data_IF_827731305912
#
_entry.id   IF_827731305912
#
_cell.length_a   1.000
_cell.length_b   1.000
_cell.length_c   1.000
_cell.angle_alpha   90.00
_cell.angle_beta   90.00
_cell.angle_gamma   90.00
#
_symmetry.space_group_name_H-M   'P 1'
#
loop_
_entity.id
_entity.type
_entity.pdbx_description
1 polymer ?
#
# COMPACT_ATOMS: atom_id res chain seq x y z
N UNK A 1 18.65 40.76 8.68
CA UNK A 1 17.98 39.57 9.04
C UNK A 1 18.93 38.60 9.91
N UNK A 2 17.94 38.14 11.28
CA UNK A 2 18.65 37.39 11.86
C UNK A 2 18.92 36.37 11.88
N UNK A 3 19.72 35.48 11.46
CA UNK A 3 19.60 33.50 10.81
C UNK A 3 19.02 33.18 12.48
N UNK A 4 17.76 32.57 12.88
CA UNK A 4 17.83 31.95 13.96
C UNK A 4 18.12 30.33 13.77
N UNK A 5 19.89 30.13 14.26
CA UNK A 5 20.13 28.80 14.53
C UNK A 5 19.34 28.37 15.44
N UNK A 6 18.84 27.00 14.56
CA UNK A 6 17.90 25.66 15.71
C UNK A 6 19.39 25.11 16.42
N UNK A 7 19.38 25.10 18.01
CA UNK A 7 20.40 24.57 18.72
C UNK A 7 20.66 23.30 18.28
N UNK A 8 21.69 22.35 17.82
CA UNK A 8 22.34 21.75 18.07
C UNK A 8 21.69 20.81 18.67
N UNK A 9 21.75 20.59 20.21
CA UNK A 9 21.22 19.63 20.66
C UNK A 9 19.66 19.08 20.47
N UNK A 10 19.03 20.39 19.71
CA UNK A 10 17.42 20.21 19.71
C UNK A 10 17.34 19.00 18.27
N UNK A 11 18.31 19.22 17.30
CA UNK A 11 18.32 18.80 16.30
C UNK A 11 18.86 17.42 16.78
N UNK A 12 19.72 16.78 17.37
CA UNK A 12 20.56 15.68 18.15
C UNK A 12 18.98 14.82 18.54
N UNK A 13 18.51 15.13 19.61
CA UNK A 13 17.05 14.87 20.30
C UNK A 13 16.36 14.06 19.04
N UNK A 14 15.99 15.42 18.30
CA UNK A 14 14.70 14.97 17.55
C UNK A 14 15.28 13.59 16.32
N UNK A 15 16.71 13.32 15.90
CA UNK A 15 17.61 12.49 15.24
C UNK A 15 17.44 11.26 15.82
N UNK A 16 17.44 10.91 17.50
CA UNK A 16 17.68 10.28 18.04
C UNK A 16 15.93 9.58 18.08
N UNK A 17 15.20 10.54 18.06
CA UNK A 17 13.40 10.03 18.03
C UNK A 17 12.89 9.60 16.96
N UNK A 18 13.51 10.03 15.79
CA UNK A 18 13.02 9.30 14.72
C UNK A 18 13.47 7.94 14.34
N UNK A 19 15.04 7.77 14.78
CA UNK A 19 15.42 6.24 14.60
C UNK A 19 15.31 5.50 15.69
N UNK A 20 14.86 6.03 16.87
CA UNK A 20 13.87 4.72 17.65
C UNK A 20 12.83 4.54 17.23
N UNK A 21 11.96 5.26 16.65
CA UNK A 21 10.63 5.08 16.31
C UNK A 21 10.62 3.89 14.81
N UNK A 22 11.55 4.59 13.97
CA UNK A 22 12.44 3.19 12.61
C UNK A 22 13.15 1.87 12.79
N UNK A 23 13.34 2.25 14.08
CA UNK A 23 13.78 0.88 14.63
C UNK A 23 12.91 -0.33 14.99
N UNK A 24 11.84 0.33 15.45
CA UNK A 24 10.30 -0.16 15.99
C UNK A 24 9.83 -0.61 14.53
N UNK A 25 9.37 -0.36 13.62
CA UNK A 25 8.83 -0.13 12.69
C UNK A 25 9.70 -1.23 11.75
N UNK A 26 11.18 -1.18 11.61
CA UNK A 26 11.79 -2.11 11.03
C UNK A 26 11.46 -3.40 11.85
N UNK A 27 11.58 -3.56 12.88
CA UNK A 27 11.30 -4.91 13.67
C UNK A 27 10.11 -5.37 13.50
N UNK A 28 9.06 -4.80 13.54
CA UNK A 28 7.53 -4.74 13.64
C UNK A 28 7.63 -5.73 12.15
N UNK A 29 8.37 -5.07 10.99
CA UNK A 29 7.99 -5.21 9.64
C UNK A 29 8.90 -6.88 9.36
N UNK A 30 9.93 -6.98 9.98
CA UNK A 30 10.53 -8.21 9.78
C UNK A 30 9.79 -8.97 10.47
N UNK A 31 9.28 -9.24 11.96
CA UNK A 31 8.32 -10.08 12.55
C UNK A 31 7.12 -10.16 11.85
N UNK A 32 6.45 -9.39 11.33
CA UNK A 32 5.22 -9.66 10.14
C UNK A 32 5.89 -10.41 8.98
N UNK A 33 6.93 -10.00 8.03
CA UNK A 33 7.15 -11.22 7.16
C UNK A 33 7.78 -12.46 7.81
N UNK A 34 8.16 -13.23 8.82
CA UNK A 34 8.17 -14.16 9.54
C UNK A 34 6.79 -15.19 9.67
N UNK A 35 5.38 -14.31 9.68
CA UNK A 35 4.18 -14.41 10.05
C UNK A 35 4.26 -14.44 10.92
N UNK A 36 4.67 -13.56 11.92
CA UNK A 36 3.92 -13.36 13.15
C UNK A 36 3.33 -11.80 13.84
N UNK A 37 2.51 -12.11 14.53
CA UNK A 37 1.90 -11.10 14.77
C UNK A 37 2.11 -9.89 16.72
N UNK A 38 2.91 -9.32 15.55
CA UNK A 38 4.02 -8.43 16.66
C UNK A 38 3.00 -7.59 17.99
N UNK A 39 3.66 -7.73 18.68
CA UNK A 39 2.65 -6.65 19.72
C UNK A 39 4.08 -5.90 19.73
N UNK A 40 3.78 -4.78 20.76
CA UNK A 40 4.41 -3.00 20.68
C UNK A 40 6.12 -4.00 21.68
N UNK A 41 5.71 -5.15 22.78
CA UNK A 41 6.51 -5.61 23.81
C UNK A 41 7.77 -6.32 22.55
N UNK A 42 7.32 -7.08 21.60
CA UNK A 42 7.74 -8.25 20.61
C UNK A 42 8.94 -7.24 20.06
N UNK A 43 8.16 -6.38 19.22
CA UNK A 43 8.64 -4.94 18.90
C UNK A 43 10.26 -4.32 19.41
N UNK A 44 10.08 -4.45 20.58
CA UNK A 44 10.75 -3.26 21.41
C UNK A 44 11.84 -4.95 21.55
N UNK A 45 11.81 -5.89 21.92
CA UNK A 45 12.59 -7.06 22.21
C UNK A 45 13.27 -7.00 21.18
N UNK A 46 12.73 -6.93 19.59
CA UNK A 46 13.64 -7.52 18.38
C UNK A 46 14.34 -5.88 17.97
N UNK A 47 13.78 -5.03 18.08
CA UNK A 47 14.78 -4.02 18.42
C UNK A 47 15.94 -3.35 19.03
N UNK A 48 16.12 -4.10 20.34
CA UNK A 48 16.81 -3.91 21.53
C UNK A 48 16.45 -2.82 22.35
N UNK A 49 15.24 -2.43 22.36
CA UNK A 49 15.15 -1.09 22.86
C UNK A 49 14.00 -1.64 24.22
N UNK A 50 13.82 -0.48 24.49
CA UNK A 50 13.21 -1.03 26.28
C UNK A 50 11.52 -0.87 25.96
N UNK A 51 11.16 -1.68 26.83
CA UNK A 51 9.22 -1.67 26.67
C UNK A 51 9.06 -0.30 27.01
N UNK A 52 9.51 0.42 27.91
CA UNK A 52 8.69 1.79 28.53
C UNK A 52 8.86 2.88 27.23
N UNK A 53 9.94 2.57 26.73
CA UNK A 53 10.61 3.64 25.46
C UNK A 53 9.80 3.12 24.51
N UNK A 54 9.56 2.12 23.86
CA UNK A 54 8.62 1.76 22.55
C UNK A 54 7.42 2.07 22.99
N UNK A 55 6.73 1.90 24.26
CA UNK A 55 5.48 2.31 24.32
C UNK A 55 5.18 4.05 24.10
N UNK A 56 6.02 4.71 24.62
CA UNK A 56 5.90 5.98 24.20
C UNK A 56 5.59 6.57 22.66
N UNK A 57 6.62 5.59 21.68
CA UNK A 57 6.39 5.80 20.43
C UNK A 57 4.62 5.16 20.01
N UNK A 58 4.41 3.78 20.38
CA UNK A 58 3.28 3.54 20.25
C UNK A 58 2.65 2.74 20.92
N UNK A 59 1.25 3.50 21.64
CA UNK A 59 0.71 3.26 22.72
C UNK A 59 -0.07 1.74 23.03
N UNK A 60 0.13 1.37 21.66
CA UNK A 60 -1.05 0.10 21.42
C UNK A 60 0.00 -0.36 20.08
N UNK A 61 -0.32 -2.14 19.91
CA UNK A 61 -0.35 -2.93 18.66
C UNK A 61 -0.91 -2.52 17.52
N UNK A 62 -2.27 -1.64 17.52
CA UNK A 62 -2.62 -1.00 16.17
C UNK A 62 -1.89 0.13 16.13
N UNK A 63 -1.40 1.06 16.69
CA UNK A 63 -0.71 2.25 15.90
C UNK A 63 0.93 1.48 15.91
N UNK A 64 1.04 0.54 16.40
CA UNK A 64 2.78 -0.15 15.60
C UNK A 64 2.43 -0.75 14.50
N UNK A 65 1.39 -1.35 14.15
CA UNK A 65 0.70 -2.39 12.60
C UNK A 65 0.82 -0.76 11.63
N UNK A 66 -0.15 0.09 12.41
CA UNK A 66 -0.50 0.98 11.36
C UNK A 66 0.77 2.12 10.61
N UNK A 67 1.60 2.06 11.20
CA UNK A 67 3.47 2.83 11.44
C UNK A 67 4.13 1.48 10.62
N UNK A 68 3.95 0.41 10.53
CA UNK A 68 4.20 -0.81 9.89
C UNK A 68 4.03 -0.93 8.17
N UNK A 69 3.14 -0.27 8.17
CA UNK A 69 2.22 -0.15 6.37
C UNK A 69 3.43 0.43 6.03
N UNK A 70 3.55 -0.20 4.52
CA UNK A 70 4.30 0.71 3.88
C UNK A 70 3.90 2.15 3.30
N UNK A 71 5.14 3.21 3.37
CA UNK A 71 4.64 3.90 2.90
C UNK A 71 5.20 4.31 1.54
N UNK A 72 4.24 4.18 0.45
CA UNK A 72 4.56 4.31 -1.08
C UNK A 72 4.12 5.46 -1.40
N UNK A 73 5.47 6.30 -1.53
CA UNK A 73 5.04 8.01 -1.77
C UNK A 73 5.08 8.48 -2.92
N UNK A 74 5.22 7.29 -3.73
CA UNK A 74 4.98 7.55 -5.73
C UNK A 74 3.53 7.90 -5.62
N UNK A 75 4.21 9.20 -6.78
CA UNK A 75 2.59 10.06 -7.10
C UNK A 75 2.36 8.93 -8.03
N UNK A 76 2.92 8.38 -9.19
CA UNK A 76 2.57 7.30 -10.35
C UNK A 76 3.66 6.25 -9.88
N UNK A 77 3.09 5.03 -10.17
CA UNK A 77 3.82 4.00 -10.79
C UNK A 77 4.15 3.73 -12.30
N UNK A 78 3.82 4.60 -13.18
CA UNK A 78 4.30 4.43 -14.59
C UNK A 78 5.95 5.26 -14.58
N UNK A 79 6.73 5.04 -15.30
CA UNK A 79 7.87 5.04 -16.13
C UNK A 79 7.79 6.86 -16.44
N UNK A 80 9.10 7.79 -16.46
CA UNK A 80 9.03 8.88 -17.28
C UNK A 80 8.82 9.18 -18.33
N UNK A 81 8.92 7.54 -19.27
CA UNK A 81 8.89 7.26 -20.93
C UNK A 81 7.58 6.31 -20.95
N UNK A 82 6.82 6.42 -20.46
CA UNK A 82 5.59 5.73 -20.31
C UNK A 82 4.67 6.23 -21.92
N UNK A 83 4.17 4.72 -22.55
CA UNK A 83 3.50 4.70 -23.89
C UNK A 83 2.27 5.69 -23.45
N UNK A 84 1.58 6.22 -24.34
CA UNK A 84 -0.04 7.27 -24.77
C UNK A 84 -0.81 5.52 -24.62
N UNK A 85 -0.51 4.62 -25.14
CA UNK A 85 -1.98 4.09 -24.96
C UNK A 85 -2.35 3.16 -23.64
N UNK A 86 -3.66 3.15 -23.37
CA UNK A 86 -3.96 2.99 -21.86
C UNK A 86 -4.03 1.23 -21.43
N UNK A 87 -3.73 0.55 -22.25
CA UNK A 87 -3.39 -1.21 -22.22
C UNK A 87 -2.29 -1.12 -21.44
N UNK A 88 -1.26 -0.32 -22.71
CA UNK A 88 0.08 -0.48 -22.03
C UNK A 88 0.50 0.00 -20.82
N UNK A 89 -0.13 1.15 -20.48
CA UNK A 89 -0.09 1.94 -19.19
C UNK A 89 -0.35 1.25 -18.07
N UNK A 90 -1.77 0.74 -18.22
CA UNK A 90 -2.23 0.16 -17.39
C UNK A 90 -1.67 -1.20 -16.95
N UNK A 91 -1.15 -1.69 -17.75
CA UNK A 91 -0.05 -2.85 -17.98
C UNK A 91 1.21 -2.86 -16.80
N UNK A 92 2.05 -1.89 -16.80
CA UNK A 92 2.92 -1.03 -16.38
C UNK A 92 2.40 -0.70 -15.08
N UNK A 93 1.29 -0.50 -14.78
CA UNK A 93 0.77 0.26 -13.82
C UNK A 93 1.06 -1.14 -12.49
N UNK A 94 -0.15 -2.22 -13.19
CA UNK A 94 -0.65 -3.25 -12.57
C UNK A 94 0.63 -4.28 -12.36
N UNK A 95 1.45 -4.23 -13.21
CA UNK A 95 2.72 -5.38 -13.37
C UNK A 95 3.46 -4.76 -11.57
N UNK A 96 3.44 -3.64 -11.65
CA UNK A 96 4.25 -2.40 -10.33
C UNK A 96 3.60 -2.78 -8.99
N UNK A 97 1.82 -2.66 -9.07
CA UNK A 97 1.36 -2.85 -8.13
C UNK A 97 0.85 -4.00 -7.42
N UNK A 98 1.36 -4.90 -8.57
CA UNK A 98 0.31 -6.87 -7.90
C UNK A 98 2.20 -7.20 -7.26
N UNK A 99 2.61 -6.54 -7.78
CA UNK A 99 4.86 -6.65 -7.57
C UNK A 99 4.52 -5.80 -5.73
N UNK A 100 4.18 -4.71 -5.58
CA UNK A 100 4.31 -4.39 -3.76
C UNK A 100 2.98 -4.75 -3.23
N UNK A 101 2.23 -5.58 -3.92
CA UNK A 101 1.44 -5.81 -3.33
C UNK A 101 1.58 -7.15 -2.65
N UNK A 102 2.27 -8.35 -3.43
CA UNK A 102 3.48 -9.32 -2.89
C UNK A 102 4.30 -9.10 -1.59
N UNK A 103 4.87 -8.00 -2.52
CA UNK A 103 5.71 -8.07 -1.42
C UNK A 103 5.73 -7.37 -0.08
N UNK A 104 4.32 -6.12 -0.35
CA UNK A 104 4.02 -6.41 1.45
C UNK A 104 2.99 -6.83 1.74
N UNK A 105 2.82 -8.34 1.66
CA UNK A 105 1.64 -8.53 1.54
C UNK A 105 1.35 -8.94 2.85
N UNK A 106 2.29 -9.51 3.95
CA UNK A 106 2.21 -9.43 5.27
C UNK A 106 2.15 -8.37 5.85
N UNK A 107 2.24 -6.50 5.47
CA UNK A 107 1.63 -5.81 6.43
C UNK A 107 0.64 -5.25 5.95
N UNK A 108 -0.01 -5.81 4.66
CA UNK A 108 -1.34 -5.38 4.02
C UNK A 108 -2.13 -6.34 4.47
N UNK A 109 -1.69 -7.52 4.98
CA UNK A 109 -2.44 -8.08 5.79
C UNK A 109 -3.09 -7.53 7.32
N UNK A 110 -2.28 -7.45 7.75
CA UNK A 110 -2.55 -6.70 9.24
C UNK A 110 -3.37 -5.76 8.86
N UNK A 111 -2.92 -4.78 8.23
CA UNK A 111 -3.80 -3.66 7.89
C UNK A 111 -5.47 -3.84 7.44
N UNK A 112 -5.61 -4.91 6.67
CA UNK A 112 -6.78 -4.99 6.09
C UNK A 112 -7.64 -6.11 7.47
N UNK A 113 -6.95 -6.75 8.56
CA UNK A 113 -7.52 -7.12 9.88
C UNK A 113 -7.80 -5.99 10.56
N UNK A 114 -6.70 -5.28 10.92
CA UNK A 114 -7.62 -3.91 11.62
C UNK A 114 -8.72 -3.09 11.03
N UNK A 115 -8.67 -3.01 9.65
CA UNK A 115 -9.96 -2.31 9.28
C UNK A 115 -11.13 -2.76 9.48
N UNK A 116 -11.26 -4.19 9.54
CA UNK A 116 -12.36 -5.11 9.91
C UNK A 116 -12.62 -5.21 11.34
N UNK A 117 -11.76 -4.73 12.33
CA UNK A 117 -12.07 -4.68 14.12
C UNK A 117 -13.08 -3.26 14.35
N UNK A 118 -14.45 -3.97 14.97
CA UNK A 118 -15.32 -3.06 15.65
C UNK A 118 -14.94 -1.66 16.16
N UNK A 119 -15.22 -0.80 15.69
CA UNK A 119 -14.77 0.95 15.71
C UNK A 119 -13.38 1.38 15.51
N UNK A 120 -13.28 0.75 14.31
CA UNK A 120 -12.02 0.77 13.75
C UNK A 120 -11.70 2.77 12.96
N UNK A 121 -13.33 2.88 12.57
CA UNK A 121 -13.25 4.12 11.95
C UNK A 121 -13.07 3.75 10.65
N UNK A 122 -13.24 4.80 10.03
CA UNK A 122 -12.57 4.52 8.49
C UNK A 122 -10.84 4.35 8.37
N UNK A 123 -10.67 2.99 8.18
CA UNK A 123 -9.22 3.15 7.72
C UNK A 123 -8.58 4.24 7.06
N UNK A 124 -7.76 4.89 7.68
CA UNK A 124 -6.35 5.91 7.45
C UNK A 124 -5.60 5.06 6.44
N UNK A 125 -5.37 3.83 6.20
CA UNK A 125 -3.87 3.52 5.84
C UNK A 125 -5.23 2.94 4.30
N UNK A 126 -6.07 2.92 3.95
CA UNK A 126 -6.70 2.58 2.74
C UNK A 126 -6.93 3.88 2.30
N UNK A 127 -6.21 4.78 1.44
CA UNK A 127 -6.24 6.44 0.79
C UNK A 127 -6.81 5.92 -0.21
N UNK A 128 -7.08 5.07 -1.06
CA UNK A 128 -6.99 4.68 -2.41
C UNK A 128 -6.27 5.26 -3.41
N UNK A 129 -4.82 5.43 -2.60
CA UNK A 129 -3.84 5.69 -3.48
C UNK A 129 -3.51 4.81 -4.73
N UNK A 130 -3.74 3.28 -4.94
CA UNK A 130 -3.86 2.71 -5.62
C UNK A 130 -5.51 2.83 -7.26
N UNK A 131 -5.94 3.59 -7.19
CA UNK A 131 -7.02 4.48 -7.33
C UNK A 131 -6.23 5.19 -8.48
N UNK A 132 -5.47 6.46 -7.38
CA UNK A 132 -5.14 7.03 -8.92
C UNK A 132 -4.18 6.82 -9.38
N UNK A 133 -3.01 5.43 -8.99
CA UNK A 133 -2.10 5.04 -10.10
C UNK A 133 -2.94 4.29 -11.03
N UNK A 134 -3.84 3.79 -11.10
CA UNK A 134 -4.98 3.13 -12.10
C UNK A 134 -5.69 4.50 -13.17
N UNK A 135 -5.62 5.45 -12.00
CA UNK A 135 -6.65 6.55 -13.05
C UNK A 135 -5.60 7.59 -13.92
N UNK A 136 -4.18 7.33 -13.31
CA UNK A 136 -3.22 7.82 -14.79
C UNK A 136 -2.75 7.15 -15.13
N UNK A 137 -2.90 5.85 -15.50
CA UNK A 137 -2.62 4.96 -16.53
C UNK A 137 -3.84 5.31 -17.30
N UNK A 138 -5.00 5.39 -16.88
CA UNK A 138 -6.18 5.31 -17.61
C UNK A 138 -6.61 6.76 -18.15
N UNK A 139 -5.54 8.18 -17.58
CA UNK A 139 -5.75 9.78 -18.02
C UNK A 139 -5.45 10.02 -19.93
N UNK A 140 -5.07 8.97 -20.65
CA UNK A 140 -5.59 9.27 -22.06
C UNK A 140 -6.80 8.58 -22.55
N UNK A 141 -7.62 8.20 -21.71
CA UNK A 141 -9.21 8.12 -22.38
C UNK A 141 -10.10 8.68 -21.97
N UNK A 142 -9.62 10.14 -21.26
CA UNK A 142 -10.23 11.25 -21.14
C UNK A 142 -9.87 12.31 -22.21
N UNK A 143 -9.24 11.80 -23.42
CA UNK A 143 -9.56 12.87 -24.39
C UNK A 143 -9.83 11.70 -25.36
N UNK A 144 -9.82 10.52 -25.62
CA UNK A 144 -9.76 9.35 -26.72
C UNK A 144 -11.14 8.93 -26.59
N UNK A 145 -11.88 8.37 -25.36
CA UNK A 145 -13.26 8.30 -24.82
C UNK A 145 -13.63 8.74 -23.92
N UNK A 146 -14.29 9.85 -24.45
CA UNK A 146 -14.59 11.03 -22.86
C UNK A 146 -16.30 10.49 -22.30
N UNK A 147 -16.79 9.56 -22.81
CA UNK A 147 -17.91 8.46 -22.45
C UNK A 147 -17.71 7.75 -21.39
N UNK A 148 -16.32 7.63 -20.83
CA UNK A 148 -15.86 6.26 -20.12
C UNK A 148 -16.02 7.61 -18.57
N UNK A 149 -16.35 7.26 -17.52
CA UNK A 149 -15.98 7.32 -16.05
C UNK A 149 -14.21 6.76 -15.71
N UNK A 150 -13.12 7.46 -15.91
CA UNK A 150 -12.30 7.28 -16.12
C UNK A 150 -12.12 6.41 -13.85
N UNK A 151 -13.01 7.89 -13.29
CA UNK A 151 -12.86 7.09 -11.86
C UNK A 151 -13.59 5.42 -11.50
N UNK A 152 -14.79 5.65 -11.74
CA UNK A 152 -15.54 4.47 -11.77
C UNK A 152 -14.57 3.26 -12.42
N UNK A 153 -14.13 3.66 -13.38
CA UNK A 153 -13.02 2.01 -14.15
C UNK A 153 -12.07 1.68 -12.96
N UNK A 154 -11.72 2.70 -12.60
CA UNK A 154 -10.21 2.50 -11.70
C UNK A 154 -10.82 1.90 -10.45
N UNK A 155 -12.01 2.41 -9.80
CA UNK A 155 -12.39 1.52 -8.63
C UNK A 155 -12.87 0.50 -9.27
N UNK A 156 -13.42 0.13 -10.29
CA UNK A 156 -13.54 -1.57 -10.66
C UNK A 156 -12.74 -2.42 -10.64
N UNK A 157 -11.60 -1.60 -11.41
CA UNK A 157 -10.38 -2.51 -11.32
C UNK A 157 -9.77 -2.26 -10.01
N UNK A 158 -9.51 -2.04 -8.85
CA UNK A 158 -8.92 -2.07 -8.05
C UNK A 158 -9.76 -2.78 -7.34
N UNK A 159 -11.31 -2.69 -7.46
CA UNK A 159 -11.77 -3.93 -6.14
C UNK A 159 -11.30 -5.13 -6.62
N UNK A 160 -10.91 -5.59 -7.86
CA UNK A 160 -10.71 -7.05 -8.79
C UNK A 160 -8.84 -7.32 -8.43
N UNK A 161 -8.23 -6.07 -8.18
CA UNK A 161 -6.68 -6.11 -7.73
C UNK A 161 -6.17 -5.55 -6.72
N UNK A 162 -6.38 -6.12 -5.46
CA UNK A 162 -5.84 -5.36 -4.61
C UNK A 162 -5.48 -6.64 -3.04
N UNK A 163 -5.18 -6.59 -2.04
CA UNK A 163 -4.49 -7.49 -1.22
C UNK A 163 -6.20 -8.09 -0.65
N UNK A 164 -6.88 -7.67 -0.86
CA UNK A 164 -8.40 -8.56 -0.88
C UNK A 164 -8.63 -10.05 -1.64
N UNK A 165 -8.35 -9.17 -2.99
CA UNK A 165 -8.49 -10.34 -4.14
C UNK A 165 -7.11 -11.40 -3.91
N UNK A 166 -6.02 -10.46 -3.56
CA UNK A 166 -4.77 -11.90 -3.32
C UNK A 166 -5.16 -12.68 -2.30
N UNK A 167 -5.73 -12.13 -1.42
CA UNK A 167 -5.80 -13.03 -0.10
C UNK A 167 -7.03 -14.40 -1.04
N UNK A 168 -8.12 -13.86 -1.61
CA UNK A 168 -9.19 -14.84 -2.12
C UNK A 168 -8.28 -15.71 -3.07
N UNK A 169 -7.19 -15.07 -4.01
CA UNK A 169 -7.31 -16.35 -4.69
C UNK A 169 -6.09 -17.45 -4.39
N UNK A 170 -5.06 -16.65 -2.71
CA UNK A 170 -4.20 -17.66 -2.62
C UNK A 170 -4.98 -18.24 -1.59
N UNK A 171 -5.67 -18.34 -0.36
CA UNK A 171 -5.93 -18.60 0.84
C UNK A 171 -7.39 -19.60 0.38
N UNK A 172 -8.31 -18.93 -0.67
CA UNK A 172 -9.66 -19.54 -0.76
C UNK A 172 -9.72 -20.44 -1.88
N UNK A 173 -8.72 -19.95 -3.08
CA UNK A 173 -8.51 -20.76 -4.00
C UNK A 173 -7.87 -21.57 -4.46
N UNK A 174 -6.47 -21.24 -3.41
CA UNK A 174 -5.70 -22.41 -3.11
C UNK A 174 -4.28 -21.96 -4.40
N UNK A 175 -4.74 -20.82 -5.49
CA UNK A 175 -3.46 -20.33 -6.22
C UNK A 175 -2.24 -20.05 -5.57
N UNK A 176 -1.17 -20.63 -6.33
CA UNK A 176 0.21 -19.64 -5.79
C UNK A 176 0.42 -18.24 -5.94
N UNK A 177 0.84 -17.75 -5.49
CA UNK A 177 0.99 -16.03 -5.79
C UNK A 177 1.20 -15.21 -7.18
N UNK A 178 1.78 -15.97 -8.23
CA UNK A 178 2.36 -15.72 -9.17
C UNK A 178 1.00 -16.35 -10.34
N UNK A 179 -0.11 -17.43 -10.02
CA UNK A 179 -0.93 -17.16 -10.76
C UNK A 179 -2.17 -16.47 -10.08
N UNK A 180 -2.23 -16.29 -8.98
CA UNK A 180 -3.15 -14.91 -8.16
C UNK A 180 -2.50 -13.77 -8.73
N UNK A 181 -1.48 -13.35 -8.82
CA UNK A 181 -1.07 -11.55 -9.80
C UNK A 181 -1.26 -11.70 -11.23
N UNK A 182 -1.36 -13.07 -11.93
CA UNK A 182 -1.70 -13.53 -13.46
C UNK A 182 -3.49 -12.88 -13.53
N UNK A 183 -3.95 -13.76 -12.90
CA UNK A 183 -5.39 -13.37 -12.65
C UNK A 183 -6.07 -11.95 -12.39
N UNK A 184 -5.47 -10.90 -11.68
CA UNK A 184 -5.38 -9.79 -11.00
C UNK A 184 -5.12 -9.02 -12.40
N UNK A 185 -4.20 -9.47 -12.98
CA UNK A 185 -3.49 -8.32 -13.93
C UNK A 185 -4.28 -8.59 -15.62
N UNK A 186 -4.95 -9.82 -15.50
CA UNK A 186 -6.15 -10.23 -16.62
C UNK A 186 -7.08 -9.83 -16.53
N UNK A 187 -7.59 -9.32 -15.40
CA UNK A 187 -9.35 -9.03 -14.61
C UNK A 187 -9.19 -7.60 -15.09
N UNK A 188 -7.35 -6.80 -14.92
CA UNK A 188 -7.65 -5.48 -14.45
C UNK A 188 -7.82 -5.03 -16.37
N UNK A 189 -7.02 -5.75 -17.39
CA UNK A 189 -7.09 -5.94 -18.52
C UNK A 189 -8.55 -6.00 -19.08
N UNK A 190 -9.27 -6.83 -18.95
CA UNK A 190 -10.31 -7.46 -19.14
C UNK A 190 -11.24 -6.16 -19.19
N UNK A 191 -11.56 -5.60 -17.76
CA UNK A 191 -12.13 -4.70 -17.36
C UNK A 191 -11.86 -3.24 -18.43
N UNK A 192 -10.80 -3.16 -18.58
CA UNK A 192 -10.59 -1.80 -19.47
C UNK A 192 -10.60 -2.00 -20.92
N UNK A 193 -10.63 -3.40 -21.70
CA UNK A 193 -10.84 -3.69 -23.02
C UNK A 193 -12.48 -3.58 -23.32
N UNK A 194 -13.12 -4.69 -22.08
CA UNK A 194 -14.95 -4.26 -21.67
C UNK A 194 -15.32 -2.46 -21.94
N UNK A 195 -14.71 -1.93 -21.00
CA UNK A 195 -14.94 -0.25 -21.29
C UNK A 195 -14.82 0.30 -22.67
N UNK A 196 -13.33 0.14 -23.63
CA UNK A 196 -12.94 -0.17 -24.30
C UNK A 196 -14.43 -0.09 -26.07
N UNK A 197 -14.78 -1.39 -25.70
CA UNK A 197 -15.98 -2.04 -26.33
C UNK A 197 -17.32 -1.79 -26.31
N UNK A 198 -17.48 0.04 -25.10
CA UNK A 198 -19.01 0.50 -25.20
C UNK A 198 -19.70 0.11 -23.83
N UNK A 199 -19.26 -1.01 -22.96
CA UNK A 199 -20.15 -1.73 -21.69
C UNK A 199 -18.93 -1.51 -20.48
N UNK A 200 -18.58 0.17 -20.44
CA UNK A 200 -18.32 0.55 -19.39
C UNK A 200 -19.07 0.36 -17.84
N UNK A 201 -18.76 -0.11 -16.44
CA UNK A 201 -19.62 -0.23 -15.32
C UNK A 201 -20.31 1.26 -14.95
#
# INVERSE_FOLDING_TARGET
MMSMSVPYELRGRRNQKVRTRDALVTATRRLLAAGAEPTVEDAAAAAGISRTTAYRYFPNQRALLLAAHPEVTEASLLPDDAPDDPLERLELVMAEFTRLTVEWEPQLRASLRLSLEPGAGQPVLRQGRAIGWIEDALAPLRRTHPDIDVHRLAVAIRSATGIETLIWLTDIAGYPRAAATGVMRWSARAMLEAALAGTAP
#
